data_IF_566125766490
#
_entry.id   IF_566125766490
#
_cell.length_a   1.000
_cell.length_b   1.000
_cell.length_c   1.000
_cell.angle_alpha   90.00
_cell.angle_beta   90.00
_cell.angle_gamma   90.00
#
_symmetry.space_group_name_H-M   'P 1'
#
loop_
_entity.id
_entity.type
_entity.pdbx_description
1 polymer ?
#
# COMPACT_ATOMS: atom_id res chain seq x y z
N UNK A 1 2.39 -13.92 -0.14
CA UNK A 1 0.80 -14.98 0.03
C UNK A 1 0.16 -14.10 1.63
N UNK A 2 1.17 -13.72 2.29
CA UNK A 2 0.25 -13.36 3.44
C UNK A 2 -0.20 -11.53 3.14
N UNK A 3 -0.14 -10.93 2.21
CA UNK A 3 -0.54 -9.35 2.13
C UNK A 3 -2.39 -9.71 2.02
N UNK A 4 -2.45 -10.50 0.85
CA UNK A 4 -4.02 -10.57 0.92
C UNK A 4 -4.68 -11.39 1.84
N UNK A 5 -4.30 -12.46 2.16
CA UNK A 5 -5.17 -13.59 3.35
C UNK A 5 -5.34 -13.15 4.65
N UNK A 6 -4.10 -12.27 5.21
CA UNK A 6 -3.81 -12.01 6.48
C UNK A 6 -3.87 -10.49 6.82
N UNK A 7 -4.13 -9.81 5.83
CA UNK A 7 -4.23 -8.38 6.14
C UNK A 7 -5.37 -7.77 5.98
N UNK A 8 -5.84 -8.25 5.03
CA UNK A 8 -7.56 -7.68 4.13
C UNK A 8 -8.86 -8.86 4.54
N UNK A 9 -8.16 -9.95 5.27
CA UNK A 9 -9.23 -11.52 5.58
C UNK A 9 -10.26 -11.22 4.60
N UNK A 10 -9.65 -11.44 3.27
CA UNK A 10 -10.56 -11.70 2.23
C UNK A 10 -9.82 -13.40 1.74
N UNK A 11 -10.99 -14.20 0.93
CA UNK A 11 -11.23 -15.48 0.95
C UNK A 11 -10.11 -15.45 -0.14
N UNK A 12 -9.23 -16.91 -0.43
CA UNK A 12 -8.28 -16.35 -1.51
C UNK A 12 -8.83 -16.16 -2.96
N UNK A 13 -9.82 -16.98 -3.53
CA UNK A 13 -10.63 -16.55 -4.61
C UNK A 13 -11.33 -14.96 -4.51
N UNK A 14 -11.85 -14.67 -4.13
CA UNK A 14 -11.85 -12.95 -4.25
C UNK A 14 -10.92 -12.32 -4.26
N UNK A 15 -10.02 -12.63 -3.18
CA UNK A 15 -8.61 -11.75 -3.62
C UNK A 15 -7.95 -12.02 -4.78
N UNK A 16 -7.75 -13.11 -5.28
CA UNK A 16 -7.31 -13.29 -6.87
C UNK A 16 -8.75 -12.74 -8.38
N UNK A 17 -9.69 -12.49 -7.74
CA UNK A 17 -10.76 -11.83 -8.74
C UNK A 17 -10.90 -10.88 -8.80
N UNK A 18 -10.16 -10.06 -7.91
CA UNK A 18 -10.46 -8.36 -7.75
C UNK A 18 -9.36 -7.60 -8.56
N UNK A 19 -9.70 -6.42 -9.75
CA UNK A 19 -8.87 -5.60 -9.97
C UNK A 19 -8.13 -5.07 -9.20
N UNK A 20 -7.16 -4.53 -9.39
CA UNK A 20 -6.21 -3.08 -9.07
C UNK A 20 -6.88 -2.62 -8.10
N UNK A 21 -7.82 -2.02 -8.88
CA UNK A 21 -8.62 -0.72 -8.00
C UNK A 21 -9.67 -1.53 -7.04
N UNK A 22 -10.29 -2.63 -7.22
CA UNK A 22 -10.97 -2.55 -5.97
C UNK A 22 -10.19 -3.40 -5.00
N UNK A 23 -8.68 -4.08 -5.19
CA UNK A 23 -7.87 -4.12 -4.09
C UNK A 23 -7.01 -2.52 -3.47
N UNK A 24 -7.29 -1.70 -4.02
CA UNK A 24 -6.89 -0.38 -3.82
C UNK A 24 -8.25 0.20 -2.61
N UNK A 25 -9.01 0.00 -3.11
CA UNK A 25 -10.17 0.17 -2.26
C UNK A 25 -10.33 -0.61 -0.87
N UNK A 26 -9.91 -1.50 -0.93
CA UNK A 26 -10.02 -2.48 0.12
C UNK A 26 -8.98 -2.62 1.14
N UNK A 27 -7.93 -2.20 0.52
CA UNK A 27 -6.38 -1.61 1.44
C UNK A 27 -6.84 -0.82 2.01
N UNK A 28 -7.53 0.81 1.56
CA UNK A 28 -8.14 2.05 2.22
C UNK A 28 -8.92 1.73 2.94
N UNK A 29 -10.15 0.87 2.91
CA UNK A 29 -11.26 0.43 3.80
C UNK A 29 -9.93 -0.14 5.05
N UNK A 30 -9.16 -1.16 4.71
CA UNK A 30 -8.78 -2.13 6.18
C UNK A 30 -7.91 -1.01 6.77
N UNK A 31 -6.64 0.03 6.03
CA UNK A 31 -5.64 0.59 6.73
C UNK A 31 -6.05 2.37 6.84
N UNK A 32 -7.02 2.75 6.22
CA UNK A 32 -7.28 3.93 6.19
C UNK A 32 -6.41 4.35 4.93
N UNK A 33 -6.52 5.85 4.66
CA UNK A 33 -6.16 6.57 3.39
C UNK A 33 -4.52 6.42 3.45
N UNK A 34 -3.82 5.86 2.93
CA UNK A 34 -2.75 6.02 2.31
C UNK A 34 -2.25 7.19 2.61
N UNK A 35 -0.67 7.23 3.23
CA UNK A 35 0.04 8.75 3.51
C UNK A 35 0.61 9.18 1.83
N UNK A 36 0.11 10.30 2.17
CA UNK A 36 0.33 11.54 1.26
C UNK A 36 1.98 10.68 0.47
N UNK A 37 2.23 10.53 -0.77
CA UNK A 37 3.80 10.67 -1.54
C UNK A 37 4.69 11.94 -0.74
N UNK A 38 5.86 11.42 -0.34
CA UNK A 38 7.18 12.71 0.35
C UNK A 38 7.29 13.80 -1.10
N UNK A 39 6.88 14.68 -0.56
CA UNK A 39 7.40 15.96 -1.38
C UNK A 39 8.86 15.71 -1.78
N UNK A 40 8.95 16.51 -3.15
CA UNK A 40 10.49 15.99 -3.43
C UNK A 40 11.48 16.61 -2.71
N UNK A 41 11.14 17.87 -2.02
CA UNK A 41 12.14 18.12 -0.75
C UNK A 41 12.54 17.33 0.17
N UNK A 42 11.88 16.79 0.66
CA UNK A 42 11.84 15.71 1.85
C UNK A 42 12.61 14.24 0.88
N UNK A 43 12.10 14.17 0.12
CA UNK A 43 13.20 13.05 -0.63
C UNK A 43 14.43 13.21 -0.78
N UNK A 44 14.72 14.74 -1.77
CA UNK A 44 16.36 14.93 -1.86
C UNK A 44 16.60 15.05 -0.01
N UNK A 45 16.20 15.97 0.92
CA UNK A 45 16.94 15.94 2.49
C UNK A 45 17.10 14.12 2.49
N UNK A 46 16.59 13.17 2.31
CA UNK A 46 16.23 11.95 2.40
C UNK A 46 17.83 11.12 1.85
N UNK A 47 17.82 11.72 0.59
CA UNK A 47 19.07 11.43 -0.18
C UNK A 47 20.43 12.08 0.41
N UNK A 48 20.39 12.76 0.88
CA UNK A 48 21.16 13.47 1.16
C UNK A 48 22.16 13.51 2.71
N UNK A 49 21.05 12.78 3.53
CA UNK A 49 21.12 12.38 4.46
C UNK A 49 21.58 10.35 4.76
N UNK A 50 21.04 9.69 3.83
CA UNK A 50 21.38 8.36 3.59
C UNK A 50 21.79 8.68 2.35
N UNK A 51 23.42 8.20 2.25
CA UNK A 51 24.19 8.84 0.79
C UNK A 51 24.59 7.40 0.45
N UNK A 52 24.13 6.51 0.37
CA UNK A 52 24.60 4.91 0.31
C UNK A 52 23.52 3.86 -0.10
#
# INVERSE_FOLDING_TARGET
>A
MAFGLGVLRLAPKDFWSMTPRELHRAAEGSFGPGAPPPERTALDQLMNDFPD
#
